data_IF_134946563071
#
_entry.id   IF_134946563071
#
_cell.length_a   1.000
_cell.length_b   1.000
_cell.length_c   1.000
_cell.angle_alpha   90.00
_cell.angle_beta   90.00
_cell.angle_gamma   90.00
#
_symmetry.space_group_name_H-M   'P 1'
#
loop_
_entity.id
_entity.type
_entity.pdbx_description
1 polymer ?
#
# COMPACT_ATOMS: atom_id res chain seq x y z
N UNK A 1 -16.89 -26.32 -19.41
CA UNK A 1 -16.06 -26.44 -18.10
C UNK A 1 -15.29 -25.47 -17.85
N UNK A 2 -15.69 -25.01 -17.10
CA UNK A 2 -15.30 -23.37 -16.52
C UNK A 2 -13.74 -23.71 -16.07
N UNK A 3 -13.06 -22.01 -16.39
CA UNK A 3 -11.36 -21.75 -16.17
C UNK A 3 -11.52 -22.12 -14.97
N UNK A 4 -10.53 -23.00 -14.33
CA UNK A 4 -10.33 -22.14 -13.20
C UNK A 4 -9.49 -21.32 -12.91
N UNK A 5 -9.60 -20.03 -12.52
CA UNK A 5 -9.05 -18.69 -12.37
C UNK A 5 -7.71 -18.91 -11.17
N UNK A 6 -6.99 -19.03 -11.75
CA UNK A 6 -5.38 -19.03 -11.20
C UNK A 6 -5.67 -18.21 -10.09
N UNK A 7 -5.33 -18.07 -8.30
CA UNK A 7 -4.77 -17.50 -7.36
C UNK A 7 -4.23 -16.68 -8.28
N UNK A 8 -3.94 -14.96 -8.22
CA UNK A 8 -3.44 -13.89 -8.83
C UNK A 8 -2.18 -13.54 -7.57
N UNK A 9 -1.28 -13.15 -7.70
CA UNK A 9 -0.29 -12.43 -7.28
C UNK A 9 -0.55 -10.94 -7.17
N UNK A 10 -0.40 -9.90 -5.68
CA UNK A 10 -0.59 -8.68 -6.08
C UNK A 10 0.83 -8.04 -5.38
N UNK A 11 0.95 -7.22 -6.18
CA UNK A 11 3.10 -6.73 -6.36
C UNK A 11 3.02 -5.33 -6.29
N UNK A 12 3.42 -4.53 -4.91
CA UNK A 12 3.30 -3.11 -4.80
C UNK A 12 5.20 -2.87 -5.31
N UNK A 13 5.10 -1.85 -6.04
CA UNK A 13 6.23 -1.34 -6.40
C UNK A 13 6.41 0.16 -6.22
N UNK A 14 7.32 0.59 -5.00
CA UNK A 14 7.55 1.60 -4.15
C UNK A 14 7.68 2.78 -5.21
N UNK A 15 8.55 2.56 -6.70
CA UNK A 15 8.68 3.32 -7.70
C UNK A 15 9.91 4.22 -6.73
N UNK A 16 10.78 3.85 -6.10
CA UNK A 16 11.92 4.58 -5.31
C UNK A 16 12.77 5.02 -6.44
N UNK A 17 13.29 4.16 -7.52
CA UNK A 17 13.98 4.54 -9.03
C UNK A 17 13.67 5.85 -9.35
N UNK A 18 12.90 6.27 -9.36
CA UNK A 18 12.58 7.75 -9.48
C UNK A 18 12.67 8.79 -8.74
N UNK A 19 12.93 8.40 -7.40
CA UNK A 19 13.24 9.52 -6.23
C UNK A 19 13.54 10.75 -6.90
N UNK A 20 13.28 12.15 -6.28
CA UNK A 20 12.40 12.22 -6.16
C UNK A 20 10.52 12.48 -6.75
N UNK A 21 10.72 11.43 -8.01
CA UNK A 21 9.61 12.00 -8.48
C UNK A 21 8.91 10.29 -8.83
N UNK A 22 8.82 9.90 -7.71
CA UNK A 22 8.14 8.47 -7.31
C UNK A 22 7.22 8.07 -8.25
N UNK A 23 7.38 7.10 -8.67
CA UNK A 23 6.20 6.52 -9.78
C UNK A 23 5.60 5.07 -9.09
N UNK A 24 5.16 4.83 -7.76
CA UNK A 24 4.70 3.81 -7.19
C UNK A 24 3.78 2.87 -8.11
N UNK A 25 3.46 1.83 -7.66
CA UNK A 25 2.36 1.15 -8.69
C UNK A 25 1.99 -0.26 -7.63
N UNK A 26 0.59 -0.54 -8.02
CA UNK A 26 0.31 -1.80 -7.58
C UNK A 26 -0.83 -2.56 -8.63
N UNK A 27 0.26 -3.92 -9.20
CA UNK A 27 0.03 -4.56 -10.30
C UNK A 27 -0.59 -5.92 -9.63
N UNK A 28 -1.37 -6.55 -10.29
CA UNK A 28 -1.74 -8.45 -10.02
C UNK A 28 -1.25 -9.22 -11.24
N UNK A 29 -0.82 -10.41 -11.08
CA UNK A 29 -0.48 -11.60 -12.19
C UNK A 29 -1.06 -12.41 -11.78
N UNK A 30 -1.18 -13.97 -12.48
CA UNK A 30 -0.96 -15.15 -11.98
C UNK A 30 -0.06 -15.63 -11.36
N UNK A 31 -0.03 -16.34 -10.63
CA UNK A 31 1.31 -17.55 -9.42
C UNK A 31 1.97 -17.77 -10.33
N UNK A 32 1.98 -17.84 -12.17
CA UNK A 32 2.88 -18.27 -13.26
C UNK A 32 3.74 -17.00 -13.42
N UNK A 33 3.12 -16.27 -13.50
CA UNK A 33 3.42 -14.68 -13.76
C UNK A 33 3.13 -13.82 -14.92
N UNK A 34 2.01 -14.88 -15.28
CA UNK A 34 0.86 -14.17 -16.83
C UNK A 34 0.17 -13.57 -16.71
N UNK A 35 -0.63 -13.12 -17.22
CA UNK A 35 -1.58 -12.18 -16.97
C UNK A 35 -1.40 -10.87 -16.02
N UNK A 36 -0.40 -9.95 -16.44
CA UNK A 36 -0.08 -8.57 -15.43
C UNK A 36 -1.00 -7.56 -15.98
N UNK A 37 -1.60 -7.14 -14.90
CA UNK A 37 -2.02 -5.99 -15.15
C UNK A 37 -1.83 -5.16 -13.78
N UNK A 38 -2.11 -3.52 -14.61
CA UNK A 38 -1.85 -2.50 -13.58
C UNK A 38 -3.20 -2.35 -12.68
N UNK A 39 -3.35 -2.50 -11.71
CA UNK A 39 -4.38 -1.89 -10.25
C UNK A 39 -4.17 -0.21 -10.44
N UNK A 40 -2.86 -0.25 -10.03
CA UNK A 40 -2.70 1.54 -9.58
C UNK A 40 -1.44 1.79 -10.32
N UNK A 41 -1.27 2.70 -10.71
CA UNK A 41 -0.21 3.03 -11.60
C UNK A 41 0.08 5.09 -10.99
N UNK A 42 1.54 5.54 -11.50
CA UNK A 42 1.82 6.91 -11.03
C UNK A 42 1.55 7.36 -9.50
N UNK A 43 1.97 6.41 -8.64
CA UNK A 43 1.85 6.55 -7.30
C UNK A 43 2.94 7.36 -6.50
N UNK A 44 2.66 9.04 -6.36
CA UNK A 44 3.80 9.95 -5.77
C UNK A 44 3.72 9.89 -4.14
N UNK A 45 2.42 8.32 -3.80
CA UNK A 45 2.45 8.37 -2.40
C UNK A 45 3.87 7.71 -1.77
N UNK A 46 4.52 7.46 -2.23
CA UNK A 46 5.54 6.44 -2.31
C UNK A 46 5.19 4.81 -1.28
N UNK A 47 4.17 4.13 -1.88
CA UNK A 47 3.55 2.77 -1.22
C UNK A 47 4.42 2.17 -0.87
N UNK A 48 4.40 1.23 0.49
CA UNK A 48 5.18 0.59 0.87
C UNK A 48 4.86 -0.60 1.16
N UNK A 49 4.27 -1.13 2.17
CA UNK A 49 3.17 -2.29 2.54
C UNK A 49 1.72 -2.39 1.91
N UNK A 50 1.69 -4.27 1.59
CA UNK A 50 0.55 -4.21 1.25
C UNK A 50 -0.09 -5.45 1.59
N UNK A 51 -1.71 -5.49 2.40
CA UNK A 51 -1.98 -6.41 2.60
C UNK A 51 -3.55 -6.92 1.90
N UNK A 52 -4.08 -8.61 2.21
CA UNK A 52 -5.16 -8.91 1.73
C UNK A 52 -6.55 -9.30 2.54
N UNK A 53 -7.26 -8.31 2.85
CA UNK A 53 -8.37 -8.96 3.55
C UNK A 53 -9.55 -9.01 3.01
N UNK A 54 -10.73 -10.11 3.00
CA UNK A 54 -12.12 -9.55 2.81
C UNK A 54 -12.35 -8.78 1.35
N UNK A 55 -11.81 -9.66 0.44
CA UNK A 55 -11.52 -9.01 -0.93
C UNK A 55 -11.05 -7.54 -1.14
N UNK A 56 -10.76 -7.30 -0.01
CA UNK A 56 -9.99 -5.91 -0.22
C UNK A 56 -8.84 -5.71 0.17
N UNK A 57 -7.78 -5.23 -0.58
CA UNK A 57 -6.60 -4.50 -0.54
C UNK A 57 -6.48 -3.75 0.23
N UNK A 58 -5.09 -3.81 1.22
CA UNK A 58 -5.13 -2.61 2.24
C UNK A 58 -3.81 -2.08 2.14
N UNK A 59 -2.81 -0.66 1.91
CA UNK A 59 -1.36 -0.62 1.60
C UNK A 59 -0.92 1.05 2.18
N UNK A 60 -0.05 1.23 2.92
CA UNK A 60 0.50 2.52 3.49
C UNK A 60 1.21 2.94 2.44
N UNK A 61 1.29 4.33 2.72
CA UNK A 61 1.94 5.58 1.54
C UNK A 61 2.48 6.11 2.72
N UNK A 62 4.20 6.13 2.17
CA UNK A 62 4.96 6.64 3.19
C UNK A 62 5.10 8.20 3.28
N UNK A 63 4.15 8.78 2.51
CA UNK A 63 4.22 10.23 1.72
C UNK A 63 5.21 10.55 0.22
N UNK A 64 4.90 11.42 -0.02
CA UNK A 64 5.90 12.29 -1.04
C UNK A 64 7.08 12.60 -0.62
N UNK A 65 7.13 12.80 0.88
CA UNK A 65 8.65 13.03 1.18
C UNK A 65 8.66 12.11 2.78
N UNK A 66 10.33 11.65 2.91
CA UNK A 66 10.40 11.27 4.64
C UNK A 66 10.13 11.77 5.70
N UNK A 67 10.29 13.06 5.64
CA UNK A 67 10.02 14.32 6.06
C UNK A 67 8.82 14.89 6.79
N UNK A 68 7.80 14.58 6.24
CA UNK A 68 6.34 15.58 6.57
C UNK A 68 5.51 14.28 7.14
N UNK A 69 4.57 14.67 7.93
CA UNK A 69 3.63 14.39 8.27
C UNK A 69 2.48 13.81 7.45
N UNK A 70 2.94 13.28 5.79
CA UNK A 70 1.46 12.53 5.14
C UNK A 70 1.72 11.65 4.48
N UNK A 71 2.44 10.49 5.97
CA UNK A 71 2.06 8.92 5.52
C UNK A 71 0.34 8.82 5.54
N UNK A 72 -0.15 7.86 4.90
CA UNK A 72 -1.69 8.03 4.91
C UNK A 72 -1.53 6.18 5.32
N UNK A 73 -2.99 5.35 5.30
CA UNK A 73 -2.95 4.35 4.79
C UNK A 73 -3.86 4.65 4.03
N UNK A 74 -4.65 3.25 2.88
CA UNK A 74 -5.73 3.61 1.99
C UNK A 74 -5.73 1.96 1.85
N UNK A 75 -7.15 1.74 1.34
CA UNK A 75 -7.63 0.14 0.54
C UNK A 75 -8.13 0.64 -0.62
N UNK A 76 -9.02 -0.55 -1.14
CA UNK A 76 -9.98 -0.71 -2.14
C UNK A 76 -10.18 -2.34 -2.66
N UNK A 77 -10.97 -2.30 -3.29
CA UNK A 77 -11.40 -3.69 -4.11
C UNK A 77 -9.78 -4.56 -4.80
N UNK A 78 -9.73 -5.70 -5.08
CA UNK A 78 -8.35 -6.00 -5.41
C UNK A 78 -8.46 -5.83 -7.23
N UNK A 79 -9.71 -5.42 -7.78
CA UNK A 79 -9.86 -4.96 -9.15
C UNK A 79 -9.37 -3.29 -9.35
N UNK A 80 -9.18 -2.41 -7.84
CA UNK A 80 -8.82 -0.99 -8.04
C UNK A 80 -10.68 -0.19 -7.45
N UNK A 81 -11.44 -0.50 -7.68
CA UNK A 81 -12.75 -0.01 -7.28
C UNK A 81 -12.63 0.02 -5.98
N UNK A 82 -13.29 1.08 -5.47
CA UNK A 82 -14.05 1.32 -4.19
C UNK A 82 -12.36 1.56 -3.30
N UNK A 83 -11.31 2.69 -3.91
CA UNK A 83 -10.27 3.20 -3.11
C UNK A 83 -10.94 3.85 -2.46
N UNK A 84 -10.30 4.19 -1.25
CA UNK A 84 -11.18 5.27 0.05
C UNK A 84 -9.69 5.05 0.68
N UNK A 85 -9.60 6.39 1.97
CA UNK A 85 -8.52 6.39 2.82
C UNK A 85 -9.09 6.37 4.05
N UNK A 86 -8.43 5.01 4.91
CA UNK A 86 -8.92 4.61 5.97
C UNK A 86 -8.09 4.94 7.33
N UNK A 87 -6.91 5.86 6.85
CA UNK A 87 -6.10 6.16 7.55
C UNK A 87 -5.43 7.92 6.97
N UNK A 88 -6.19 9.07 7.46
CA UNK A 88 -5.56 10.24 6.30
C UNK A 88 -4.53 10.64 7.18
N UNK A 89 -4.04 11.52 6.42
CA UNK A 89 -2.40 12.24 6.49
C UNK A 89 -2.72 13.21 7.48
N UNK A 90 -1.64 13.38 8.21
CA UNK A 90 -1.26 14.23 9.09
C UNK A 90 -1.66 13.84 10.65
N UNK A 91 -1.96 12.26 10.56
CA UNK A 91 -2.74 11.90 11.50
C UNK A 91 -1.53 11.28 12.77
N UNK A 92 -1.20 11.47 13.81
CA UNK A 92 -0.09 11.51 14.73
C UNK A 92 0.42 10.25 14.89
N UNK A 93 1.54 10.07 15.18
CA UNK A 93 2.29 8.62 15.39
C UNK A 93 2.28 7.76 13.69
N UNK A 94 1.71 8.19 12.60
CA UNK A 94 1.61 7.48 11.18
C UNK A 94 2.48 8.17 10.55
N UNK A 95 3.80 8.40 10.74
CA UNK A 95 4.68 9.12 9.85
C UNK A 95 5.61 8.10 9.41
N UNK A 96 5.28 8.20 8.03
CA UNK A 96 5.89 6.87 6.66
C UNK A 96 6.02 5.54 7.01
N UNK A 97 4.28 5.22 7.07
CA UNK A 97 4.09 4.10 7.73
C UNK A 97 4.90 3.25 6.51
N UNK A 98 5.30 1.79 6.83
CA UNK A 98 5.80 0.78 6.25
C UNK A 98 5.13 -0.62 5.87
N UNK A 99 5.67 -1.43 6.42
CA UNK A 99 5.01 -2.71 6.46
C UNK A 99 3.48 -2.81 7.09
N UNK A 100 2.32 -3.49 6.45
CA UNK A 100 1.13 -3.74 7.00
C UNK A 100 0.95 -5.13 6.78
N UNK A 101 0.02 -5.72 8.44
CA UNK A 101 -0.27 -7.46 8.35
C UNK A 101 -1.39 -6.80 9.30
N UNK A 102 -2.19 -8.15 8.88
CA UNK A 102 -3.57 -8.14 8.94
C UNK A 102 -3.89 -9.32 10.22
N UNK A 103 -4.50 -9.19 11.46
CA UNK A 103 -4.86 -10.15 12.38
C UNK A 103 -6.48 -10.59 11.86
N UNK A 104 -6.42 -11.36 11.44
CA UNK A 104 -8.09 -11.54 10.95
C UNK A 104 -9.40 -12.05 12.11
N UNK A 105 -8.04 -12.97 13.07
CA UNK A 105 -8.91 -13.35 14.25
C UNK A 105 -9.83 -12.25 15.37
N UNK A 106 -8.90 -11.09 15.46
CA UNK A 106 -9.15 -10.24 16.08
C UNK A 106 -9.48 -8.82 15.63
N UNK A 107 -9.53 -8.68 14.10
CA UNK A 107 -10.14 -7.70 13.28
C UNK A 107 -9.25 -6.66 13.18
N UNK A 108 -8.20 -7.09 13.66
CA UNK A 108 -7.06 -5.82 13.38
C UNK A 108 -6.18 -5.42 12.68
N UNK A 109 -5.46 -4.44 12.38
CA UNK A 109 -4.62 -4.28 10.99
C UNK A 109 -3.08 -3.71 11.98
N UNK A 110 -2.16 -3.73 11.73
CA UNK A 110 -1.26 -3.09 12.44
C UNK A 110 -0.06 -2.93 11.17
N UNK A 111 0.34 -1.38 11.31
CA UNK A 111 1.31 -1.16 10.47
C UNK A 111 2.82 -0.72 11.21
N UNK A 112 3.92 -0.95 10.71
CA UNK A 112 5.29 -0.19 11.24
C UNK A 112 4.77 1.29 10.71
N UNK A 113 5.29 2.20 11.81
CA UNK A 113 5.88 3.62 11.29
C UNK A 113 6.86 4.05 12.05
N UNK A 114 7.39 4.61 11.13
CA UNK A 114 8.83 5.21 11.57
C UNK A 114 8.88 6.95 12.03
N UNK A 115 8.85 7.17 13.19
CA UNK A 115 8.74 8.39 13.35
C UNK A 115 10.14 9.05 13.82
N UNK A 116 10.37 10.40 13.11
CA UNK A 116 11.89 10.97 13.64
C UNK A 116 11.25 12.48 14.28
N UNK A 117 11.53 12.32 15.37
CA UNK A 117 11.83 13.97 15.71
C UNK A 117 12.86 14.42 15.48
N UNK A 118 12.79 15.76 14.50
CA UNK A 118 13.93 16.66 14.47
C UNK A 118 13.88 17.12 16.03
N UNK A 119 14.77 16.93 16.56
CA UNK A 119 15.57 16.69 17.97
C UNK A 119 14.98 18.16 18.87
N UNK A 120 14.35 18.19 19.80
CA UNK A 120 14.39 18.81 20.66
C UNK A 120 16.04 19.49 20.78
N UNK A 121 15.53 20.60 20.58
CA UNK A 121 16.96 21.25 20.64
C UNK A 121 16.43 23.02 21.12
#
# INVERSE_FOLDING_TARGET
MGSLSLPRLYILDTGLINFPNQQGRIVSCNTDGSDLRTIFDNMSTMPDGIAIHNNYMYWTNMGPTFKSNDGSIERSRLDGSERTTIVESGIIGVHTPKQITIAPKSGKIYCACFYWEHGAG
#
